data_IF_486234123315
#
_entry.id   IF_486234123315
#
_cell.length_a   1.000
_cell.length_b   1.000
_cell.length_c   1.000
_cell.angle_alpha   90.00
_cell.angle_beta   90.00
_cell.angle_gamma   90.00
#
_symmetry.space_group_name_H-M   'P 1'
#
loop_
_entity.id
_entity.type
_entity.pdbx_description
1 polymer ?
#
# COMPACT_ATOMS: atom_id res chain seq x y z
N UNK A 1 -13.36 -11.86 -13.56
CA UNK A 1 -14.32 -11.85 -12.49
C UNK A 1 -14.98 -9.90 -11.66
N UNK A 2 -15.70 -9.68 -11.76
CA UNK A 2 -16.04 -8.09 -11.59
C UNK A 2 -16.14 -8.05 -10.34
N UNK A 3 -14.65 -7.71 -9.60
CA UNK A 3 -14.44 -7.43 -8.33
C UNK A 3 -14.54 -6.15 -8.24
N UNK A 4 -15.27 -5.02 -7.58
CA UNK A 4 -14.48 -4.08 -7.65
C UNK A 4 -14.57 -3.70 -6.09
N UNK A 5 -14.45 -4.20 -5.39
CA UNK A 5 -13.66 -3.80 -3.88
C UNK A 5 -13.89 -5.69 -3.55
N UNK A 6 -12.65 -5.70 -2.90
CA UNK A 6 -12.30 -6.64 -1.65
C UNK A 6 -12.02 -6.71 -0.27
N UNK A 7 -12.20 -7.53 0.04
CA UNK A 7 -12.08 -7.24 1.38
C UNK A 7 -11.63 -8.46 2.19
N UNK A 8 -10.65 -8.87 3.35
CA UNK A 8 -10.66 -10.33 3.74
C UNK A 8 -9.72 -9.80 5.13
N UNK A 9 -10.69 -10.52 6.24
CA UNK A 9 -10.28 -10.39 7.74
C UNK A 9 -9.86 -11.50 8.36
N UNK A 10 -9.11 -11.34 9.12
CA UNK A 10 -8.40 -12.61 9.55
C UNK A 10 -7.75 -13.98 8.68
N UNK A 11 -7.85 -13.93 7.72
CA UNK A 11 -6.97 -14.59 6.65
C UNK A 11 -5.50 -15.06 6.88
N UNK A 12 -5.95 -16.09 7.10
CA UNK A 12 -4.64 -16.98 6.94
C UNK A 12 -3.97 -17.96 6.13
N UNK A 13 -4.77 -18.21 5.07
CA UNK A 13 -4.48 -19.59 4.24
C UNK A 13 -4.30 -18.71 3.21
N UNK A 14 -2.45 -18.53 2.34
CA UNK A 14 -2.13 -17.57 1.64
C UNK A 14 -2.64 -18.52 0.09
N UNK A 15 -3.10 -20.12 0.24
CA UNK A 15 -2.81 -20.34 -0.74
C UNK A 15 -4.13 -19.73 -1.21
N UNK A 16 -5.33 -19.84 -0.41
CA UNK A 16 -6.51 -19.39 -1.11
C UNK A 16 -6.80 -17.76 -0.95
N UNK A 17 -6.05 -17.06 -0.62
CA UNK A 17 -5.62 -15.76 -0.94
C UNK A 17 -5.31 -15.65 -2.22
N UNK A 18 -4.20 -16.30 -2.86
CA UNK A 18 -3.41 -16.44 -3.74
C UNK A 18 -4.40 -16.62 -4.99
N UNK A 19 -5.16 -17.78 -4.70
CA UNK A 19 -6.45 -18.37 -5.64
C UNK A 19 -7.26 -17.39 -5.85
N UNK A 20 -7.85 -16.09 -4.77
CA UNK A 20 -8.52 -15.51 -5.39
C UNK A 20 -8.02 -13.57 -5.75
N UNK A 21 -7.12 -13.68 -5.74
CA UNK A 21 -6.65 -12.62 -6.77
C UNK A 21 -5.57 -12.27 -7.22
N UNK A 22 -4.79 -13.42 -7.77
CA UNK A 22 -3.35 -13.84 -8.64
C UNK A 22 -4.14 -14.62 -10.07
N UNK A 23 -5.36 -15.00 -9.83
CA UNK A 23 -5.60 -15.95 -11.12
C UNK A 23 -5.74 -14.96 -12.37
N UNK A 24 -6.17 -14.15 -11.67
CA UNK A 24 -7.02 -13.49 -12.77
C UNK A 24 -6.61 -11.64 -13.05
N UNK A 25 -6.24 -10.71 -14.24
CA UNK A 25 -6.23 -9.49 -13.92
C UNK A 25 -7.86 -9.12 -13.56
N UNK A 26 -7.29 -7.73 -12.41
CA UNK A 26 -8.73 -6.96 -11.95
C UNK A 26 -8.64 -5.23 -12.06
N UNK A 27 -9.17 -5.73 -13.80
CA UNK A 27 -9.32 -4.31 -14.57
C UNK A 27 -10.56 -3.83 -13.40
N UNK A 28 -11.34 -3.99 -12.68
CA UNK A 28 -12.50 -2.96 -12.09
C UNK A 28 -11.95 -2.79 -10.61
N UNK A 29 -11.04 -3.76 -9.90
CA UNK A 29 -10.76 -3.38 -8.84
C UNK A 29 -10.51 -1.64 -8.22
N UNK A 30 -11.25 -1.23 -6.99
CA UNK A 30 -11.10 -0.04 -7.01
C UNK A 30 -10.72 0.25 -5.68
N UNK A 31 -10.89 -0.84 -4.89
CA UNK A 31 -10.88 -0.79 -3.04
C UNK A 31 -9.92 -2.39 -2.81
N UNK A 32 -9.28 -2.11 -1.96
CA UNK A 32 -8.92 -3.62 -1.29
C UNK A 32 -8.40 -3.47 0.28
N UNK A 33 -9.11 -3.92 0.93
CA UNK A 33 -8.48 -3.98 2.38
C UNK A 33 -8.46 -5.40 3.04
N UNK A 34 -7.32 -5.68 3.88
CA UNK A 34 -6.50 -6.55 4.55
C UNK A 34 -6.86 -6.23 5.95
N UNK A 35 -7.65 -6.86 6.94
CA UNK A 35 -7.86 -6.57 8.29
C UNK A 35 -7.41 -8.06 8.78
N UNK A 36 -5.76 -7.72 9.90
CA UNK A 36 -5.44 -8.26 10.41
C UNK A 36 -5.18 -10.31 9.72
N UNK A 37 -4.87 -9.86 8.11
CA UNK A 37 -4.72 -11.18 7.42
C UNK A 37 -3.08 -11.31 7.05
N UNK A 38 -2.70 -12.56 8.04
CA UNK A 38 -1.50 -13.35 7.84
C UNK A 38 -1.09 -13.35 6.69
N UNK A 39 -1.96 -14.03 6.28
CA UNK A 39 -1.86 -14.80 4.07
C UNK A 39 -1.30 -13.44 3.23
N UNK A 40 -1.07 -12.29 3.85
CA UNK A 40 -0.80 -11.10 2.64
C UNK A 40 0.75 -11.41 2.68
N UNK A 41 1.04 -11.27 1.44
CA UNK A 41 2.59 -11.53 1.13
C UNK A 41 2.97 -10.48 0.33
N UNK A 42 4.45 -10.02 -0.05
CA UNK A 42 4.91 -9.14 -0.80
C UNK A 42 4.50 -9.10 -2.35
N UNK A 43 4.51 -10.76 -2.75
CA UNK A 43 4.28 -10.96 -3.89
C UNK A 43 2.36 -10.46 -4.37
N UNK A 44 1.25 -10.94 -3.56
CA UNK A 44 0.68 -10.17 -3.81
C UNK A 44 0.45 -9.02 -3.96
N UNK A 45 1.23 -7.81 -2.62
CA UNK A 45 1.11 -6.38 -2.71
C UNK A 45 1.56 -6.22 -4.28
N UNK A 46 2.05 -7.02 -4.93
CA UNK A 46 3.42 -6.73 -6.27
C UNK A 46 2.00 -6.86 -7.28
N UNK A 47 2.04 -7.85 -7.03
CA UNK A 47 0.43 -8.54 -8.20
C UNK A 47 -1.04 -6.92 -8.19
N UNK A 48 -1.30 -6.78 -6.90
CA UNK A 48 -2.08 -5.93 -6.76
C UNK A 48 -1.68 -4.63 -7.17
N UNK A 49 -0.26 -4.15 -7.08
CA UNK A 49 0.17 -2.68 -8.16
C UNK A 49 0.22 -2.70 -9.47
N UNK A 50 0.56 -4.25 -10.00
CA UNK A 50 0.71 -3.88 -11.31
C UNK A 50 -0.58 -4.81 -12.00
N UNK A 51 -1.56 -5.79 -11.77
CA UNK A 51 -3.22 -5.80 -12.23
C UNK A 51 -4.17 -5.19 -11.82
N UNK A 52 -4.49 -4.67 -10.78
CA UNK A 52 -5.23 -3.54 -10.22
C UNK A 52 -5.10 -2.52 -10.80
N UNK A 53 -5.32 -2.01 -11.98
CA UNK A 53 -4.71 -0.55 -12.55
C UNK A 53 -5.62 0.57 -12.06
N UNK A 54 -6.88 0.37 -11.80
CA UNK A 54 -7.47 1.11 -10.66
C UNK A 54 -8.02 1.20 -10.10
N UNK A 55 -7.09 0.04 -8.90
CA UNK A 55 -7.30 0.35 -7.43
C UNK A 55 -6.86 2.06 -6.64
N UNK A 56 -7.66 2.12 -6.11
CA UNK A 56 -7.31 3.92 -5.56
C UNK A 56 -7.58 3.72 -3.82
N UNK A 57 -7.61 2.64 -3.06
CA UNK A 57 -7.26 2.50 -2.20
C UNK A 57 -7.08 1.05 -1.39
N UNK A 58 -6.13 1.60 -1.02
CA UNK A 58 -5.50 -0.18 -0.47
C UNK A 58 -5.21 0.52 1.67
N UNK A 59 -5.99 -0.74 2.13
CA UNK A 59 -5.78 -1.01 3.06
C UNK A 59 -5.49 -2.17 4.11
N UNK A 60 -3.97 -1.89 5.10
CA UNK A 60 -3.66 -2.98 5.54
C UNK A 60 -3.62 -2.55 7.38
N UNK A 61 -4.25 -3.42 7.65
CA UNK A 61 -4.94 -2.69 9.25
C UNK A 61 -4.19 -4.06 9.75
N UNK A 62 -3.57 -3.82 10.67
CA UNK A 62 -2.93 -4.99 12.07
C UNK A 62 -2.27 -6.16 11.06
N UNK A 63 -2.08 -6.41 10.18
CA UNK A 63 -1.35 -7.32 9.01
C UNK A 63 -0.60 -8.04 9.71
N UNK A 64 0.32 -9.33 9.31
CA UNK A 64 1.81 -9.70 9.59
C UNK A 64 2.67 -9.05 8.41
N UNK A 65 3.87 -8.10 9.55
CA UNK A 65 4.01 -7.10 9.32
C UNK A 65 5.63 -7.87 7.73
N UNK A 66 5.65 -8.95 8.20
CA UNK A 66 7.40 -9.62 7.49
C UNK A 66 7.14 -8.78 5.80
N UNK A 67 7.70 -7.82 5.67
CA UNK A 67 8.12 -7.59 4.42
C UNK A 67 7.26 -6.75 3.80
N UNK A 68 6.41 -6.61 4.73
CA UNK A 68 4.93 -5.34 3.89
C UNK A 68 5.78 -3.74 3.48
N UNK A 69 7.20 -3.95 3.82
CA UNK A 69 7.85 -2.68 3.85
C UNK A 69 7.54 -2.58 1.80
N UNK A 70 8.34 -3.60 1.53
CA UNK A 70 8.27 -4.04 0.49
C UNK A 70 7.22 -3.64 -0.94
N UNK A 71 6.15 -4.46 -0.36
CA UNK A 71 4.79 -4.49 -1.00
C UNK A 71 4.83 -2.78 -1.20
N UNK A 72 4.99 -1.84 -0.12
CA UNK A 72 4.46 -0.75 -0.16
C UNK A 72 5.33 0.16 -0.97
N UNK A 73 6.60 -0.70 -1.33
CA UNK A 73 7.26 0.26 -2.24
C UNK A 73 7.28 -0.54 -3.68
N UNK A 74 6.51 -1.23 -3.84
CA UNK A 74 6.08 -2.16 -5.45
C UNK A 74 4.75 -0.79 -5.79
N UNK A 75 4.12 -0.41 -4.72
CA UNK A 75 3.11 0.26 -5.28
C UNK A 75 3.42 1.84 -5.46
N UNK A 76 4.53 2.15 -4.47
CA UNK A 76 5.09 3.65 -5.61
C UNK A 76 6.18 3.59 -6.48
N UNK A 77 6.84 2.34 -6.66
CA UNK A 77 7.34 2.16 -7.72
C UNK A 77 6.40 1.67 -9.46
N UNK A 78 5.39 0.76 -8.65
CA UNK A 78 4.18 1.09 -9.98
C UNK A 78 3.14 2.14 -10.07
N UNK A 79 3.28 3.30 -8.99
CA UNK A 79 2.40 4.20 -9.41
C UNK A 79 2.27 5.29 -11.07
N UNK A 80 3.06 5.46 -10.93
CA UNK A 80 3.31 6.56 -12.49
C UNK A 80 2.54 5.60 -13.53
N UNK A 81 2.54 3.99 -14.25
CA UNK A 81 1.88 3.64 -14.55
C UNK A 81 0.68 2.84 -14.60
N UNK A 82 -0.37 3.56 -13.84
CA UNK A 82 -1.34 2.78 -12.97
C UNK A 82 -2.63 3.55 -13.62
N UNK A 83 -4.12 3.46 -13.92
CA UNK A 83 -4.88 4.55 -14.77
C UNK A 83 -5.57 5.37 -13.41
N UNK A 84 -5.33 4.78 -12.40
CA UNK A 84 -6.10 5.52 -10.96
C UNK A 84 -4.96 6.86 -10.68
N UNK A 85 -5.93 8.16 -10.91
CA UNK A 85 -5.01 9.43 -10.31
C UNK A 85 -4.82 9.73 -9.65
N UNK A 86 -5.13 9.03 -8.10
CA UNK A 86 -5.18 9.23 -6.89
C UNK A 86 -5.23 7.46 -6.25
N UNK A 87 -4.12 7.16 -5.38
CA UNK A 87 -4.36 6.01 -4.61
C UNK A 87 -3.66 6.50 -3.27
N UNK A 88 -4.85 5.99 -2.52
CA UNK A 88 -4.35 5.82 -0.78
C UNK A 88 -3.81 4.52 -0.08
N UNK A 89 -3.38 4.21 0.17
CA UNK A 89 -2.38 3.75 1.29
C UNK A 89 -2.82 3.95 3.12
N UNK A 90 -3.56 3.20 3.32
CA UNK A 90 -3.59 3.37 4.58
C UNK A 90 -3.01 1.75 5.47
N UNK A 91 -2.03 2.08 6.15
CA UNK A 91 -1.08 1.09 6.58
C UNK A 91 -1.00 1.08 8.05
N UNK A 92 -2.06 0.25 8.99
CA UNK A 92 -1.80 0.28 10.46
C UNK A 92 -1.25 -1.01 10.91
N UNK A 93 0.11 -0.21 11.24
CA UNK A 93 1.35 -1.89 11.97
C UNK A 93 0.86 -2.18 13.25
N UNK A 94 1.06 -3.20 12.95
CA UNK A 94 0.70 -4.31 14.29
C UNK A 94 1.72 -3.93 15.20
N UNK A 95 3.07 -3.72 14.91
CA UNK A 95 4.22 -3.19 16.14
C UNK A 95 3.76 -1.55 15.61
N UNK A 96 4.00 -1.02 16.70
CA UNK A 96 4.76 0.37 16.72
C UNK A 96 6.12 0.28 16.59
N UNK A 97 6.57 0.27 15.34
CA UNK A 97 7.74 0.37 14.91
C UNK A 97 7.65 2.13 14.83
N UNK A 98 8.85 2.70 15.65
CA UNK A 98 9.24 4.06 15.93
C UNK A 98 9.75 4.67 14.55
N UNK A 99 10.37 3.66 13.57
CA UNK A 99 11.01 4.52 12.40
C UNK A 99 9.65 4.84 11.56
N UNK A 100 9.67 6.04 11.10
CA UNK A 100 9.28 6.82 9.91
C UNK A 100 9.25 5.92 8.82
N UNK A 101 8.38 5.52 7.95
CA UNK A 101 8.88 4.60 6.88
C UNK A 101 9.31 5.77 5.61
N UNK A 102 9.30 7.43 6.30
CA UNK A 102 9.63 8.12 4.86
C UNK A 102 11.49 8.05 5.40
N UNK A 103 11.78 8.15 6.58
CA UNK A 103 13.18 7.82 6.22
C UNK A 103 13.90 6.22 5.76
N UNK A 104 13.22 5.60 6.14
CA UNK A 104 13.38 4.22 5.06
C UNK A 104 13.37 4.53 3.43
N UNK A 105 12.56 5.37 3.11
CA UNK A 105 12.53 5.81 1.67
C UNK A 105 13.79 6.81 1.19
N UNK A 106 14.08 7.69 1.82
CA UNK A 106 15.16 8.39 1.87
C UNK A 106 16.79 7.64 2.00
N UNK A 107 16.88 7.04 3.26
CA UNK A 107 18.13 5.98 3.61
C UNK A 107 17.94 5.52 2.15
N UNK A 108 17.38 4.20 2.39
CA UNK A 108 17.09 2.97 1.23
C UNK A 108 17.27 2.93 -0.05
N UNK A 109 15.97 3.51 -0.68
CA UNK A 109 14.97 3.79 -1.69
C UNK A 109 15.02 5.01 -2.12
N UNK A 110 16.14 5.90 -2.24
CA UNK A 110 15.72 7.28 -2.69
C UNK A 110 15.91 7.41 -4.16
N UNK A 111 16.86 6.54 -5.15
CA UNK A 111 16.58 6.18 -6.43
C UNK A 111 14.84 6.15 -6.64
N UNK A 112 14.07 5.12 -6.15
CA UNK A 112 12.41 5.25 -6.56
C UNK A 112 11.56 6.53 -6.58
N UNK A 113 12.16 7.42 -5.80
CA UNK A 113 11.65 8.53 -4.87
C UNK A 113 12.07 9.82 -5.89
N UNK A 114 13.16 9.91 -5.91
CA UNK A 114 13.97 11.42 -6.00
C UNK A 114 13.63 12.30 -7.03
N UNK A 115 12.20 11.47 -7.61
CA UNK A 115 11.67 12.30 -9.05
C UNK A 115 10.43 12.85 -8.90
N UNK A 116 9.85 12.08 -7.20
CA UNK A 116 8.72 13.05 -7.04
C UNK A 116 8.89 14.28 -6.21
N UNK A 117 7.93 14.79 -6.01
CA UNK A 117 7.81 16.09 -4.68
C UNK A 117 6.89 15.24 -3.78
N UNK A 118 7.95 15.41 -2.33
CA UNK A 118 6.88 14.64 -1.35
C UNK A 118 6.74 15.28 0.10
N UNK A 119 5.70 15.89 0.48
CA UNK A 119 5.04 15.96 1.91
C UNK A 119 5.25 14.97 2.80
N UNK A 120 5.81 15.30 3.80
CA UNK A 120 5.74 14.29 4.99
C UNK A 120 4.57 14.93 6.02
N UNK A 121 3.69 14.64 6.86
CA UNK A 121 2.87 15.23 8.26
C UNK A 121 2.88 14.30 9.09
N UNK A 122 3.84 14.66 10.10
CA UNK A 122 3.70 13.99 11.33
C UNK A 122 2.12 13.84 11.91
N UNK A 123 1.44 12.56 12.41
CA UNK A 123 0.19 12.68 12.77
C UNK A 123 -0.08 12.09 14.00
N UNK A 124 -0.49 12.59 15.04
CA UNK A 124 -0.89 11.80 16.19
C UNK A 124 -2.66 10.84 16.06
N UNK A 125 -2.40 9.76 16.23
CA UNK A 125 -3.55 8.87 16.04
C UNK A 125 -4.04 8.33 17.21
N UNK A 126 -3.50 8.58 18.26
CA UNK A 126 -3.97 8.12 19.86
C UNK A 126 -2.80 8.80 21.01
N UNK A 127 -3.37 8.52 21.71
CA UNK A 127 -2.14 9.30 23.11
C UNK A 127 -0.85 8.27 22.86
N UNK A 128 -0.91 7.34 22.96
CA UNK A 128 -0.03 6.59 22.65
C UNK A 128 0.63 6.20 21.11
N UNK A 129 0.33 6.50 20.18
CA UNK A 129 -0.14 6.19 18.81
C UNK A 129 0.42 7.24 17.87
N UNK A 130 1.89 7.16 17.69
CA UNK A 130 1.81 8.33 16.45
C UNK A 130 1.88 7.32 15.00
N UNK A 131 2.33 8.25 14.16
CA UNK A 131 3.06 7.75 12.53
C UNK A 131 2.88 9.46 11.38
N UNK A 132 2.86 8.81 10.57
CA UNK A 132 2.52 10.05 9.32
C UNK A 132 1.67 9.70 8.06
N UNK A 133 1.50 10.75 7.36
CA UNK A 133 1.00 10.88 6.35
C UNK A 133 2.01 11.26 5.04
N UNK A 134 2.68 10.96 4.41
CA UNK A 134 3.55 11.27 3.23
C UNK A 134 2.49 11.21 2.15
N UNK A 135 2.67 12.28 1.58
CA UNK A 135 1.98 12.72 0.01
C UNK A 135 3.06 12.71 -0.91
N UNK A 136 2.78 12.34 -1.78
CA UNK A 136 3.93 11.74 -3.09
C UNK A 136 3.21 12.08 -4.09
N UNK A 137 3.67 13.36 -5.10
CA UNK A 137 3.14 13.70 -6.40
C UNK A 137 4.27 13.72 -7.29
N UNK A 138 3.35 12.60 -8.59
CA UNK A 138 4.00 12.37 -9.29
C UNK A 138 3.84 13.61 -10.68
N UNK A 139 4.60 14.48 -11.26
CA UNK A 139 4.83 15.28 -11.74
C UNK A 139 4.01 15.74 -13.11
N UNK A 140 4.77 14.55 -13.98
CA UNK A 140 4.39 14.47 -15.13
C UNK A 140 3.01 13.71 -15.36
N UNK A 141 2.63 13.08 -14.53
CA UNK A 141 1.28 12.46 -15.21
C UNK A 141 -0.20 13.02 -14.41
N UNK A 142 0.93 14.01 -13.12
CA UNK A 142 -0.32 14.81 -12.31
C UNK A 142 -1.06 13.67 -11.42
N UNK A 143 -0.77 12.59 -10.82
CA UNK A 143 -0.64 11.62 -10.25
C UNK A 143 -0.57 12.21 -8.73
N UNK A 144 -1.60 11.56 -7.70
CA UNK A 144 -1.25 11.40 -6.15
C UNK A 144 -0.90 10.52 -5.58
N UNK A 145 -0.29 10.06 -4.64
CA UNK A 145 -0.22 8.56 -3.87
C UNK A 145 -0.28 9.36 -2.37
N UNK A 146 -0.99 8.81 -1.93
CA UNK A 146 -1.49 9.11 -0.15
C UNK A 146 -1.00 8.31 0.36
N UNK A 147 -0.11 7.97 1.22
CA UNK A 147 0.26 7.02 2.15
C UNK A 147 0.43 7.38 3.74
N UNK A 148 -0.90 6.76 4.24
CA UNK A 148 -0.80 6.69 5.85
C UNK A 148 -0.08 5.70 6.69
N UNK A 149 0.91 5.70 7.59
CA UNK A 149 1.17 4.64 7.98
C UNK A 149 1.47 5.07 9.91
N UNK A 150 0.68 4.37 10.38
CA UNK A 150 0.40 4.30 11.66
C UNK A 150 0.65 2.48 12.87
#
# INVERSE_FOLDING_TARGET
MVIGRFEASFLTDEILLRNLLLTHPLPRLTDVKFIQVSAITPAILLHLSLMAPRLRKLSLINCEEDKLDIGILNFITNFPSRMSKSLQIIWKRKCSRSQSFYNILINEYWDIIKDYEIRVIPKKFAANKTGEKIIIWEMETKKTLYLQVN
#
